data_IF_987627687009
#
_entry.id   IF_987627687009
#
_cell.length_a   1.000
_cell.length_b   1.000
_cell.length_c   1.000
_cell.angle_alpha   90.00
_cell.angle_beta   90.00
_cell.angle_gamma   90.00
#
_symmetry.space_group_name_H-M   'P 1'
#
loop_
_entity.id
_entity.type
_entity.pdbx_description
1 polymer ?
#
# COMPACT_ATOMS: atom_id res chain seq x y z
N UNK A 1 -9.44 1.10 28.96
CA UNK A 1 -9.56 0.91 27.13
C UNK A 1 -8.78 0.31 26.60
N UNK A 2 -9.68 -0.72 25.41
CA UNK A 2 -8.97 -0.70 24.76
C UNK A 2 -8.05 -0.06 23.42
N UNK A 3 -7.21 0.03 23.22
CA UNK A 3 -6.45 0.63 22.17
C UNK A 3 -7.05 0.45 21.05
N UNK A 4 -7.65 1.41 20.21
CA UNK A 4 -8.25 1.63 19.06
C UNK A 4 -7.24 0.66 17.70
N UNK A 5 -6.77 -0.15 17.57
CA UNK A 5 -6.01 -0.41 16.73
C UNK A 5 -6.06 0.53 15.63
N UNK A 6 -5.32 1.40 15.52
CA UNK A 6 -4.84 2.04 14.25
C UNK A 6 -4.52 1.35 12.82
N UNK A 7 -5.55 0.72 12.20
CA UNK A 7 -5.37 -0.15 11.01
C UNK A 7 -5.88 0.67 9.60
N UNK A 8 -4.79 0.14 9.23
CA UNK A 8 -5.59 0.36 7.60
C UNK A 8 -5.41 -0.73 6.27
N UNK A 9 -6.21 -0.64 5.74
CA UNK A 9 -6.12 -2.12 4.70
C UNK A 9 -5.73 -1.52 2.78
N UNK A 10 -5.20 -2.19 2.58
CA UNK A 10 -4.60 -1.87 1.12
C UNK A 10 -5.07 -3.08 0.06
N UNK A 11 -5.93 -2.41 -0.84
CA UNK A 11 -7.05 -3.08 -1.87
C UNK A 11 -6.32 -2.49 -3.04
N UNK A 12 -6.36 -3.31 -4.26
CA UNK A 12 -6.38 -2.63 -5.51
C UNK A 12 -6.18 -3.45 -6.52
N UNK A 13 -5.67 -3.13 -7.84
CA UNK A 13 -5.51 -3.73 -8.91
C UNK A 13 -4.61 -5.30 -9.11
N UNK A 14 -4.65 -6.06 -9.27
CA UNK A 14 -3.78 -7.33 -9.48
C UNK A 14 -2.61 -6.87 -11.05
N UNK A 15 -1.51 -8.17 -11.02
CA UNK A 15 -0.86 -7.19 -11.88
C UNK A 15 -1.57 -7.27 -13.03
N UNK A 16 -2.46 -7.98 -13.97
CA UNK A 16 -2.93 -7.70 -15.04
C UNK A 16 -3.52 -6.48 -15.37
N UNK A 17 -4.01 -6.22 -14.52
CA UNK A 17 -4.41 -4.35 -14.53
C UNK A 17 -3.71 -3.26 -13.91
N UNK A 18 -2.28 -3.60 -14.04
CA UNK A 18 -1.55 -2.73 -13.41
C UNK A 18 -0.68 -2.10 -14.68
N UNK A 19 0.00 -1.14 -14.76
CA UNK A 19 0.96 0.03 -15.32
C UNK A 19 1.51 -1.19 -16.24
N UNK A 20 1.86 -0.88 -17.48
CA UNK A 20 2.71 -1.86 -18.10
C UNK A 20 3.64 -0.90 -18.82
N UNK A 21 3.56 0.09 -18.50
CA UNK A 21 5.11 0.96 -18.88
C UNK A 21 5.38 0.91 -17.65
N UNK A 22 7.29 1.16 -17.51
CA UNK A 22 7.79 1.41 -16.76
C UNK A 22 7.91 2.85 -15.41
N UNK A 23 8.03 3.77 -16.34
CA UNK A 23 7.59 4.84 -15.85
C UNK A 23 6.66 4.95 -15.19
N UNK A 24 5.17 4.59 -15.53
CA UNK A 24 4.19 4.71 -14.43
C UNK A 24 4.08 4.12 -13.67
N UNK A 25 4.98 2.54 -13.56
CA UNK A 25 4.75 1.70 -12.57
C UNK A 25 5.88 2.46 -11.37
N UNK A 26 6.92 3.09 -11.80
CA UNK A 26 7.39 3.79 -11.00
C UNK A 26 6.79 4.89 -10.51
N UNK A 27 5.89 5.59 -11.15
CA UNK A 27 4.87 6.94 -10.37
C UNK A 27 4.04 6.32 -9.41
N UNK A 28 3.51 5.24 -10.08
CA UNK A 28 2.83 4.25 -8.89
C UNK A 28 3.02 4.28 -7.52
N UNK A 29 4.88 3.13 -7.80
CA UNK A 29 5.38 3.18 -6.64
C UNK A 29 5.78 4.65 -5.76
N UNK A 30 6.25 5.28 -6.05
CA UNK A 30 6.17 6.73 -5.07
C UNK A 30 5.24 6.99 -4.64
N UNK A 31 4.07 7.11 -5.31
CA UNK A 31 2.81 7.75 -4.76
C UNK A 31 2.46 7.01 -3.81
N UNK A 32 2.69 5.53 -3.58
CA UNK A 32 2.19 4.71 -3.24
C UNK A 32 3.29 4.59 -1.87
N UNK A 33 4.39 5.17 -1.89
CA UNK A 33 5.18 5.20 -0.78
C UNK A 33 4.63 6.48 0.32
N UNK A 34 4.63 7.21 -0.68
CA UNK A 34 4.11 8.73 -0.03
C UNK A 34 2.95 8.94 0.94
N UNK A 35 1.77 7.72 0.27
CA UNK A 35 0.89 7.61 1.14
C UNK A 35 1.36 6.65 2.70
N UNK A 36 1.67 5.81 2.11
CA UNK A 36 1.96 4.71 3.10
C UNK A 36 2.63 5.61 4.40
N UNK A 37 3.79 6.38 4.57
CA UNK A 37 4.67 7.21 5.56
C UNK A 37 3.66 8.48 5.79
N UNK A 38 2.84 9.15 4.99
CA UNK A 38 1.71 10.16 5.54
C UNK A 38 0.82 8.96 6.80
N UNK A 39 0.51 7.84 6.50
CA UNK A 39 -0.29 6.74 7.13
C UNK A 39 0.68 6.67 8.87
N UNK A 40 1.56 6.33 8.25
CA UNK A 40 2.54 6.23 9.51
C UNK A 40 3.08 7.17 10.74
N UNK A 41 3.22 8.31 10.05
CA UNK A 41 2.80 9.47 10.15
C UNK A 41 1.41 9.99 11.47
N UNK A 42 1.03 9.87 10.50
CA UNK A 42 -0.69 9.94 11.34
C UNK A 42 -0.50 8.75 12.22
N UNK A 43 0.04 8.36 12.73
CA UNK A 43 -0.02 6.98 13.88
C UNK A 43 -0.80 5.62 13.69
N UNK A 44 -0.76 5.15 11.75
CA UNK A 44 -0.95 3.82 11.66
C UNK A 44 0.11 2.77 12.11
N UNK A 45 0.06 1.80 13.09
CA UNK A 45 1.11 1.31 13.13
C UNK A 45 0.79 -0.55 12.29
N UNK A 46 -0.58 -1.02 11.86
CA UNK A 46 -1.29 -1.98 11.57
C UNK A 46 -1.62 -1.89 9.97
N UNK A 47 -0.81 -2.62 9.53
CA UNK A 47 -1.47 -2.41 8.02
C UNK A 47 -1.99 -3.92 6.99
N UNK A 48 -3.25 -3.88 6.59
CA UNK A 48 -3.54 -5.19 6.11
C UNK A 48 -3.92 -5.30 4.51
N UNK A 49 -3.60 -6.78 4.19
CA UNK A 49 -3.56 -6.82 2.17
C UNK A 49 -3.99 -7.94 1.96
N UNK A 50 -4.73 -8.21 0.84
CA UNK A 50 -5.45 -9.40 0.60
C UNK A 50 -4.50 -10.42 -0.28
N UNK A 51 -2.83 -10.20 -0.13
CA UNK A 51 -1.50 -11.55 -0.12
C UNK A 51 -1.75 -11.75 -1.54
N UNK A 52 -2.38 -11.12 -2.53
CA UNK A 52 -2.22 -11.21 -3.85
C UNK A 52 -1.00 -10.27 -5.02
N UNK A 53 -0.62 -11.11 -5.95
CA UNK A 53 0.02 -10.50 -6.86
C UNK A 53 -0.81 -9.56 -7.15
N UNK A 54 0.26 -7.97 -7.37
CA UNK A 54 -0.33 -6.71 -7.56
C UNK A 54 -0.12 -5.87 -6.91
N UNK A 55 -1.11 -4.43 -6.65
CA UNK A 55 -0.79 -3.21 -5.56
C UNK A 55 -0.60 -4.12 -4.23
N UNK A 56 -1.43 -4.43 -3.81
CA UNK A 56 -1.31 -5.40 -2.40
C UNK A 56 -0.20 -5.73 -2.31
N UNK A 57 0.64 -6.29 -2.81
CA UNK A 57 1.92 -6.90 -2.45
C UNK A 57 2.89 -6.12 -2.84
N UNK A 58 2.72 -4.87 -3.95
CA UNK A 58 3.22 -4.03 -3.66
C UNK A 58 3.44 -2.85 -2.70
N UNK A 59 2.53 -2.67 -2.00
CA UNK A 59 2.42 -2.08 -0.64
C UNK A 59 3.18 -2.87 0.39
N UNK A 60 2.91 -3.84 0.50
CA UNK A 60 3.59 -4.75 1.30
C UNK A 60 5.07 -4.69 1.60
N UNK A 61 5.81 -4.36 0.90
CA UNK A 61 7.04 -4.21 0.76
C UNK A 61 7.61 -2.86 1.18
N UNK A 62 6.42 -1.77 0.90
CA UNK A 62 7.18 -0.68 1.51
C UNK A 62 6.86 -0.52 3.25
N UNK A 63 5.96 -1.07 4.11
CA UNK A 63 5.44 -0.78 5.10
C UNK A 63 6.12 -2.29 6.00
#
# INVERSE_FOLDING_TARGET
MQKKEHSLCFTGHRSEKLPKKAKQLETLKLRLWEEINKAIENGIDTFYFGACYGLPYMASSIC
#
